data_IF_885430020638
#
_entry.id   IF_885430020638
#
_cell.length_a   1.000
_cell.length_b   1.000
_cell.length_c   1.000
_cell.angle_alpha   90.00
_cell.angle_beta   90.00
_cell.angle_gamma   90.00
#
_symmetry.space_group_name_H-M   'P 1'
#
loop_
_entity.id
_entity.type
_entity.pdbx_description
1 polymer ?
#
# COMPACT_ATOMS: atom_id res chain seq x y z
N UNK A 1 -26.70 -13.85 -51.93
CA UNK A 1 -25.31 -13.83 -52.20
C UNK A 1 -24.21 -13.53 -51.95
N UNK A 2 -22.99 -13.24 -50.79
CA UNK A 2 -22.83 -14.73 -50.59
C UNK A 2 -22.49 -14.09 -49.02
N UNK A 3 -21.74 -15.19 -47.73
CA UNK A 3 -21.37 -15.27 -46.92
C UNK A 3 -20.48 -14.31 -46.08
N UNK A 4 -20.28 -13.92 -44.82
CA UNK A 4 -18.87 -13.44 -44.05
C UNK A 4 -18.44 -14.49 -43.66
N UNK A 5 -16.84 -15.12 -44.16
CA UNK A 5 -16.17 -15.81 -42.36
C UNK A 5 -15.17 -14.63 -41.74
N UNK A 6 -15.08 -14.72 -40.72
CA UNK A 6 -14.14 -14.23 -39.36
C UNK A 6 -12.79 -13.81 -39.42
N UNK A 7 -12.21 -12.51 -38.63
CA UNK A 7 -11.32 -12.78 -37.91
C UNK A 7 -12.03 -12.38 -36.38
N UNK A 8 -11.07 -13.08 -35.32
CA UNK A 8 -11.28 -13.78 -34.23
C UNK A 8 -10.13 -12.72 -33.42
N UNK A 9 -10.51 -11.88 -32.82
CA UNK A 9 -9.81 -12.15 -30.98
C UNK A 9 -10.57 -10.86 -30.03
N UNK A 10 -11.16 -11.85 -29.36
CA UNK A 10 -11.85 -11.79 -27.82
C UNK A 10 -11.26 -10.84 -27.07
N UNK A 11 -12.00 -9.73 -26.75
CA UNK A 11 -12.36 -8.67 -25.62
C UNK A 11 -11.20 -7.37 -24.78
N UNK A 12 -10.76 -6.80 -25.75
CA UNK A 12 -10.09 -5.51 -25.57
C UNK A 12 -11.33 -4.25 -26.10
N UNK A 13 -12.09 -3.53 -25.54
CA UNK A 13 -13.01 -2.34 -25.71
C UNK A 13 -12.74 -1.93 -24.80
N UNK A 14 -12.01 -0.91 -24.67
CA UNK A 14 -11.46 0.64 -23.75
C UNK A 14 -13.23 1.28 -23.87
N UNK A 15 -13.58 2.20 -22.99
CA UNK A 15 -14.76 2.94 -22.67
C UNK A 15 -14.79 3.82 -21.20
N UNK A 16 -14.08 5.08 -22.31
CA UNK A 16 -14.51 6.24 -21.25
C UNK A 16 -15.65 6.59 -21.01
N UNK A 17 -16.39 6.89 -19.86
CA UNK A 17 -17.66 6.86 -19.94
C UNK A 17 -18.86 6.51 -20.26
N UNK A 18 -18.95 5.46 -18.93
CA UNK A 18 -20.50 4.97 -18.95
C UNK A 18 -21.16 3.89 -17.67
N UNK A 19 -22.60 4.38 -17.41
CA UNK A 19 -23.19 2.53 -17.02
C UNK A 19 -22.88 2.09 -15.89
N UNK A 20 -23.05 2.27 -14.69
CA UNK A 20 -22.64 1.07 -13.75
C UNK A 20 -24.28 0.40 -14.17
N UNK A 21 -24.21 -0.65 -14.79
CA UNK A 21 -24.96 -1.82 -14.83
C UNK A 21 -25.29 -2.79 -13.12
N UNK A 22 -25.62 -2.36 -12.28
CA UNK A 22 -25.40 -3.40 -11.32
C UNK A 22 -25.78 -5.15 -11.31
N UNK A 23 -24.88 -5.85 -11.51
CA UNK A 23 -24.96 -6.95 -10.91
C UNK A 23 -24.43 -7.84 -10.21
N UNK A 24 -24.97 -8.43 -9.06
CA UNK A 24 -24.46 -9.42 -7.90
C UNK A 24 -23.01 -9.05 -7.30
N UNK A 25 -23.40 -8.96 -5.91
CA UNK A 25 -22.43 -9.44 -4.83
C UNK A 25 -21.00 -9.15 -5.30
N UNK A 26 -20.25 -9.04 -5.98
CA UNK A 26 -18.84 -9.03 -6.10
C UNK A 26 -18.55 -7.63 -6.16
N UNK A 27 -19.03 -6.38 -6.33
CA UNK A 27 -18.88 -5.36 -6.59
C UNK A 27 -18.88 -5.08 -3.94
N UNK A 28 -19.61 -5.72 -4.06
CA UNK A 28 -19.74 -5.45 -2.35
C UNK A 28 -18.47 -6.66 -1.79
N UNK A 29 -17.79 -7.78 -2.44
CA UNK A 29 -17.24 -8.02 -2.00
C UNK A 29 -15.58 -7.50 -2.29
N UNK A 30 -15.33 -6.69 -3.27
CA UNK A 30 -14.32 -5.63 -3.57
C UNK A 30 -14.06 -4.66 -2.98
N UNK A 31 -14.83 -4.05 -1.75
CA UNK A 31 -14.97 -3.58 -1.18
C UNK A 31 -15.33 -3.72 0.59
N UNK A 32 -15.21 -5.27 0.67
CA UNK A 32 -14.74 -5.89 1.95
C UNK A 32 -13.49 -6.24 2.16
N UNK A 33 -12.19 -5.66 1.78
CA UNK A 33 -10.81 -6.83 2.65
C UNK A 33 -10.40 -5.18 3.23
N UNK A 34 -10.69 -4.67 4.13
CA UNK A 34 -10.55 -3.96 5.08
C UNK A 34 -10.78 -4.93 6.76
N UNK A 35 -10.18 -6.00 6.19
CA UNK A 35 -9.75 -7.09 7.88
C UNK A 35 -8.71 -6.65 8.28
N UNK A 36 -9.67 -5.84 9.04
CA UNK A 36 -8.47 -5.14 10.51
C UNK A 36 -7.55 -3.59 10.10
N UNK A 37 -8.92 -2.84 9.84
CA UNK A 37 -8.02 -1.48 9.61
C UNK A 37 -7.36 -0.86 10.62
N UNK A 38 -7.68 -1.00 11.96
CA UNK A 38 -6.93 -0.31 12.95
C UNK A 38 -5.40 -0.36 13.13
N UNK A 39 -4.98 -1.92 13.05
CA UNK A 39 -4.01 -2.62 13.48
C UNK A 39 -2.94 -2.85 12.01
N UNK A 40 -3.59 -2.53 11.03
CA UNK A 40 -2.40 -1.40 9.69
C UNK A 40 -2.39 0.21 10.23
N UNK A 41 -3.75 0.75 10.70
CA UNK A 41 -3.65 2.02 10.93
C UNK A 41 -2.23 2.39 11.36
N UNK A 42 -2.35 1.76 12.44
CA UNK A 42 -1.19 1.83 13.50
C UNK A 42 0.03 1.32 13.42
N UNK A 43 0.22 0.44 11.94
CA UNK A 43 1.49 -0.25 12.08
C UNK A 43 2.31 0.54 10.52
N UNK A 44 0.97 1.28 9.55
CA UNK A 44 1.82 1.97 8.32
C UNK A 44 2.50 2.70 8.23
N UNK A 45 2.80 3.70 9.27
CA UNK A 45 4.16 4.52 9.66
C UNK A 45 5.16 3.60 9.66
N UNK A 46 5.54 2.60 10.05
CA UNK A 46 6.34 1.72 10.33
C UNK A 46 6.61 1.04 9.07
N UNK A 47 5.60 0.69 8.84
CA UNK A 47 5.61 0.17 6.92
C UNK A 47 6.32 1.09 5.82
N UNK A 48 6.13 2.14 5.86
CA UNK A 48 6.47 2.98 5.21
C UNK A 48 7.94 3.21 5.64
N UNK A 49 8.28 3.67 6.54
CA UNK A 49 9.92 4.17 6.81
C UNK A 49 10.56 2.11 6.68
N UNK A 50 9.96 1.77 6.90
CA UNK A 50 10.97 0.34 6.34
C UNK A 50 10.55 0.26 4.88
N UNK A 51 9.89 0.74 4.18
CA UNK A 51 10.04 0.67 2.96
C UNK A 51 10.98 1.62 2.58
N UNK A 52 10.93 2.93 2.83
CA UNK A 52 11.74 3.54 2.94
C UNK A 52 13.59 3.27 3.04
N UNK A 53 13.68 3.39 3.71
CA UNK A 53 14.93 2.12 4.32
C UNK A 53 15.57 1.75 3.44
N UNK A 54 15.21 0.50 2.77
CA UNK A 54 15.29 -0.43 1.94
C UNK A 54 15.28 -0.22 0.31
N UNK A 55 14.51 0.69 0.05
CA UNK A 55 14.76 1.37 -1.23
C UNK A 55 15.57 2.76 -1.76
N UNK A 56 15.29 3.51 -0.61
CA UNK A 56 16.24 4.92 -0.27
C UNK A 56 15.43 6.03 -0.86
N UNK A 57 14.59 6.43 -1.34
CA UNK A 57 13.60 6.93 -1.51
C UNK A 57 12.55 6.76 -2.53
N UNK A 58 11.09 7.11 -2.45
CA UNK A 58 9.98 6.34 -3.27
C UNK A 58 8.84 7.53 -3.16
N UNK A 59 7.97 7.77 -4.59
CA UNK A 59 6.69 8.22 -4.54
C UNK A 59 5.92 7.07 -4.03
N UNK A 60 4.61 8.70 -3.82
CA UNK A 60 3.24 7.86 -3.32
C UNK A 60 2.83 6.51 -3.80
N UNK A 61 2.39 6.71 -5.21
CA UNK A 61 2.26 5.61 -6.14
C UNK A 61 3.58 4.21 -5.79
N UNK A 62 4.45 4.02 -5.95
CA UNK A 62 5.53 3.51 -5.35
C UNK A 62 5.61 2.99 -4.43
N UNK A 63 4.87 3.44 -2.86
CA UNK A 63 4.99 2.63 -2.09
C UNK A 63 3.74 1.97 -1.72
N UNK A 64 2.94 2.59 -2.54
CA UNK A 64 0.84 1.61 -2.18
C UNK A 64 1.44 0.76 -3.38
N UNK A 65 2.02 0.52 -4.48
CA UNK A 65 2.09 -0.75 -5.22
C UNK A 65 2.97 -1.94 -4.36
N UNK A 66 4.16 -1.25 -3.94
CA UNK A 66 4.98 -2.23 -3.16
C UNK A 66 4.75 -3.00 -2.11
N UNK A 67 3.77 -2.24 -1.20
CA UNK A 67 2.65 -2.62 -0.16
C UNK A 67 1.72 -3.84 -0.82
N UNK A 68 0.92 -3.52 -1.92
CA UNK A 68 0.17 -4.68 -2.40
C UNK A 68 0.92 -5.55 -2.59
N UNK A 69 1.91 -5.51 -3.67
CA UNK A 69 3.12 -6.65 -4.52
C UNK A 69 3.44 -7.78 -3.10
N UNK A 70 4.40 -7.06 -1.84
CA UNK A 70 4.69 -7.47 -0.84
C UNK A 70 3.77 -8.77 -0.46
N UNK A 71 2.29 -7.97 0.63
CA UNK A 71 1.04 -8.78 0.71
C UNK A 71 0.60 -9.81 -0.50
N UNK A 72 0.97 -10.02 -1.39
CA UNK A 72 0.12 -10.71 -2.87
C UNK A 72 -1.50 -9.67 -3.04
N UNK A 73 -1.45 -8.64 -2.82
CA UNK A 73 -3.00 -7.72 -2.70
C UNK A 73 -3.77 -7.92 -1.56
N UNK A 74 -3.12 -8.43 -0.18
CA UNK A 74 -4.14 -8.94 0.74
C UNK A 74 -3.95 -7.11 2.04
N UNK A 75 -3.03 -6.12 1.64
CA UNK A 75 -2.74 -5.13 1.91
C UNK A 75 -2.97 -4.11 0.69
N UNK A 76 -4.00 -3.49 0.23
CA UNK A 76 -3.90 -2.05 -0.08
C UNK A 76 -4.27 -0.80 1.00
N UNK A 77 -2.98 0.48 0.40
CA UNK A 77 -3.15 0.91 0.95
C UNK A 77 -3.16 2.38 0.16
N UNK A 78 -4.80 3.11 0.37
CA UNK A 78 -5.85 3.59 0.15
C UNK A 78 -4.65 5.55 -0.32
N UNK A 79 -5.01 6.53 -0.67
CA UNK A 79 -4.03 7.42 -0.85
C UNK A 79 -4.69 7.99 0.46
N UNK A 80 -5.91 8.36 1.24
CA UNK A 80 -6.25 8.62 2.37
C UNK A 80 -6.08 8.04 3.46
N UNK A 81 -5.08 7.40 3.38
CA UNK A 81 -4.16 6.35 4.43
C UNK A 81 -2.79 6.79 4.43
N UNK A 82 -2.22 6.74 3.15
CA UNK A 82 -1.06 7.34 2.98
C UNK A 82 -0.62 8.45 2.95
N UNK A 83 -1.41 9.26 2.63
CA UNK A 83 -0.88 10.51 2.54
C UNK A 83 -1.29 11.20 3.76
N UNK A 84 -1.84 11.22 4.80
CA UNK A 84 -1.68 11.46 6.17
C UNK A 84 -0.58 11.04 6.76
N UNK A 85 -0.43 9.85 7.13
CA UNK A 85 0.88 9.04 7.14
C UNK A 85 2.56 9.89 6.85
N UNK A 86 2.00 9.85 5.40
CA UNK A 86 3.63 10.49 4.96
C UNK A 86 3.55 12.12 5.69
N UNK A 87 2.46 12.80 6.02
CA UNK A 87 2.61 14.17 6.21
C UNK A 87 2.79 14.40 7.87
N UNK A 88 2.10 13.31 8.76
CA UNK A 88 2.90 13.45 10.18
C UNK A 88 4.32 12.70 10.23
N UNK A 89 4.48 11.70 9.21
CA UNK A 89 6.10 11.28 9.30
C UNK A 89 6.95 12.64 8.76
N UNK A 90 6.99 13.33 7.83
CA UNK A 90 7.88 14.83 7.53
C UNK A 90 7.06 15.85 8.74
N UNK A 91 6.16 16.22 9.46
CA UNK A 91 6.30 16.76 10.56
C UNK A 91 6.85 16.34 11.68
N UNK A 92 7.15 15.47 11.51
CA UNK A 92 7.78 14.87 12.83
C UNK A 92 9.36 14.73 12.61
N UNK A 93 9.76 15.36 11.30
CA UNK A 93 11.12 15.04 10.75
C UNK A 93 12.09 14.10 10.49
N UNK A 94 10.96 12.97 10.41
CA UNK A 94 11.51 11.88 9.93
C UNK A 94 11.39 11.30 8.59
N UNK A 95 11.13 12.49 7.97
CA UNK A 95 11.31 12.13 6.33
C UNK A 95 11.70 13.12 5.61
N UNK A 96 12.42 13.53 4.18
CA UNK A 96 12.79 14.78 3.77
C UNK A 96 11.76 14.18 2.92
N UNK A 97 11.63 15.33 1.83
CA UNK A 97 10.93 15.61 0.62
C UNK A 97 12.08 16.10 -0.87
N UNK A 98 11.75 15.53 -1.58
CA UNK A 98 12.49 15.95 -3.00
C UNK A 98 11.69 15.97 -3.96
N UNK A 99 11.17 17.32 -4.91
CA UNK A 99 10.42 17.07 -5.65
C UNK A 99 11.17 17.05 -7.18
N UNK A 100 10.66 16.18 -7.82
CA UNK A 100 11.37 15.91 -9.46
C UNK A 100 10.37 15.66 -10.44
N UNK A 101 10.91 16.26 -11.31
CA UNK A 101 10.05 16.46 -12.60
C UNK A 101 10.27 15.26 -13.66
N UNK A 102 9.28 14.45 -13.55
CA UNK A 102 9.30 12.58 -14.27
C UNK A 102 8.09 12.68 -15.72
N UNK A 103 8.29 12.76 -16.75
CA UNK A 103 7.89 13.11 -17.92
C UNK A 103 7.00 13.96 -17.77
N UNK A 104 7.21 15.20 -17.73
CA UNK A 104 6.49 16.31 -17.69
C UNK A 104 5.71 16.51 -16.30
N UNK A 105 5.58 15.53 -15.23
CA UNK A 105 4.96 15.76 -14.02
C UNK A 105 5.51 15.93 -12.76
N UNK A 106 5.49 16.95 -12.02
CA UNK A 106 6.13 16.86 -10.59
C UNK A 106 5.70 15.53 -9.88
N UNK A 107 6.80 14.92 -9.19
CA UNK A 107 6.24 13.71 -7.95
C UNK A 107 7.21 14.21 -6.86
N UNK A 108 6.59 14.08 -5.37
CA UNK A 108 7.03 14.09 -4.19
C UNK A 108 7.41 12.61 -3.57
N UNK A 109 8.74 12.81 -3.91
CA UNK A 109 9.52 11.99 -3.10
C UNK A 109 9.32 11.77 -1.75
N UNK A 110 9.53 10.62 -1.36
CA UNK A 110 10.02 10.74 0.40
C UNK A 110 11.37 10.38 0.56
N UNK A 111 12.30 10.57 1.53
CA UNK A 111 13.38 10.11 2.28
C UNK A 111 13.66 10.03 3.71
N UNK A 112 13.77 8.58 4.29
CA UNK A 112 14.38 9.40 5.32
C UNK A 112 15.64 10.18 6.33
N UNK A 113 15.12 11.03 7.05
CA UNK A 113 16.53 11.64 7.05
C UNK A 113 17.10 10.13 8.12
N UNK A 114 18.79 11.06 9.07
CA UNK A 114 19.27 10.36 9.70
C UNK A 114 18.02 9.90 10.84
N UNK A 115 17.96 10.92 11.95
CA UNK A 115 16.44 10.34 12.27
C UNK A 115 15.30 9.78 12.09
N UNK A 116 14.84 9.28 11.00
CA UNK A 116 14.26 8.55 10.50
C UNK A 116 14.60 7.27 10.62
N UNK A 117 15.78 7.33 9.90
CA UNK A 117 16.70 5.91 9.94
C UNK A 117 16.99 5.22 11.39
N UNK A 118 17.24 5.87 12.35
CA UNK A 118 17.49 5.70 13.43
C UNK A 118 15.73 5.41 14.10
N UNK A 119 14.52 5.95 14.38
CA UNK A 119 13.57 5.44 14.52
C UNK A 119 12.60 4.68 13.99
N UNK A 120 13.66 4.53 12.02
CA UNK A 120 13.24 2.88 11.76
C UNK A 120 13.45 1.47 12.94
N UNK A 121 14.39 1.19 13.12
CA UNK A 121 15.28 0.20 14.03
C UNK A 121 14.12 0.56 15.74
N UNK A 122 13.99 1.66 16.01
CA UNK A 122 12.84 1.14 16.89
C UNK A 122 11.52 0.67 16.99
N UNK A 123 11.25 1.29 15.78
CA UNK A 123 9.48 0.93 15.54
C UNK A 123 9.41 -0.29 15.07
N UNK A 124 10.15 -1.13 14.08
CA UNK A 124 10.85 -2.40 13.94
C UNK A 124 10.52 -3.28 14.84
N UNK A 125 11.49 -2.79 16.30
CA UNK A 125 11.62 -3.71 17.36
C UNK A 125 10.20 -4.06 18.37
N UNK A 126 9.61 -2.24 18.23
CA UNK A 126 8.33 -2.42 19.44
C UNK A 126 7.47 -2.96 18.69
N UNK A 127 6.98 -3.22 17.07
CA UNK A 127 6.31 -4.26 16.31
C UNK A 127 6.02 -5.31 15.95
N UNK A 128 7.92 -5.84 16.40
CA UNK A 128 8.27 -7.48 16.29
C UNK A 128 7.68 -8.08 17.74
N UNK A 129 7.96 -7.06 18.56
CA UNK A 129 7.87 -7.26 19.81
C UNK A 129 6.35 -7.34 20.47
N UNK A 130 5.32 -6.47 19.39
CA UNK A 130 3.58 -6.80 19.54
C UNK A 130 3.35 -7.90 18.86
N UNK A 131 3.75 -8.53 17.56
CA UNK A 131 3.53 -9.77 16.75
C UNK A 131 3.60 -10.66 17.65
N UNK A 132 5.12 -10.63 18.33
CA UNK A 132 5.53 -11.81 19.26
C UNK A 132 4.90 -12.36 20.28
N UNK A 133 4.50 -11.20 20.91
CA UNK A 133 3.30 -11.00 21.92
C UNK A 133 1.60 -11.67 21.71
N UNK A 134 1.59 -11.18 20.68
CA UNK A 134 0.27 -11.22 19.91
C UNK A 134 0.11 -12.79 19.68
N UNK A 135 0.98 -13.42 18.86
CA UNK A 135 1.47 -15.03 18.48
C UNK A 135 1.23 -15.77 19.84
N UNK A 136 1.93 -15.30 20.98
CA UNK A 136 1.64 -16.45 22.11
C UNK A 136 0.59 -16.24 22.96
N UNK A 137 -0.42 -15.04 22.43
CA UNK A 137 -1.86 -15.24 23.09
C UNK A 137 -2.63 -15.71 22.25
N UNK A 138 -3.03 -15.40 20.91
CA UNK A 138 -3.87 -15.79 20.23
C UNK A 138 -3.36 -17.82 19.68
N UNK A 139 -2.07 -18.00 19.96
CA UNK A 139 -1.78 -19.79 19.70
C UNK A 139 -1.18 -19.69 21.02
N UNK A 140 -1.15 -20.30 21.54
CA UNK A 140 -1.17 -20.81 23.36
C UNK A 140 -0.09 -21.82 22.98
N UNK A 141 -0.61 -22.79 22.07
CA UNK A 141 0.36 -24.08 21.76
C UNK A 141 1.42 -24.22 21.06
N UNK A 142 2.20 -23.56 21.70
CA UNK A 142 3.53 -23.69 21.80
C UNK A 142 4.58 -24.06 22.88
N UNK A 143 3.75 -24.13 23.44
CA UNK A 143 4.47 -24.64 25.37
C UNK A 143 4.19 -26.82 24.99
N UNK A 144 4.96 -27.26 24.49
CA UNK A 144 5.33 -28.64 24.68
C UNK A 144 7.21 -28.88 25.25
#
# INVERSE_FOLDING_TARGET
MAQPIEFFIPNFVMYKNLMYICDSKIDFLILQNMKNSQLYKGSLNTIIMKLLEENGKMYGYEITQKVKALTQGELTITEGALYPALHKLEAEGLLDVEIERVDNRLRKYYKLTEKGTTETVNRLAELEDFIRNMQSLVNPKLAI
#
